data_IF_644966383516
#
_entry.id   IF_644966383516
#
_cell.length_a   1.000
_cell.length_b   1.000
_cell.length_c   1.000
_cell.angle_alpha   90.00
_cell.angle_beta   90.00
_cell.angle_gamma   90.00
#
_symmetry.space_group_name_H-M   'P 1'
#
loop_
_entity.id
_entity.type
_entity.pdbx_description
1 polymer ?
#
# COMPACT_ATOMS: atom_id res chain seq x y z
N UNK A 1 -0.75 -18.40 -15.95
CA UNK A 1 0.18 -17.52 -15.36
C UNK A 1 0.69 -18.35 -14.20
N UNK A 2 -0.22 -19.11 -13.43
CA UNK A 2 0.66 -20.11 -12.68
C UNK A 2 1.35 -21.38 -13.35
N UNK A 3 1.64 -21.30 -14.74
CA UNK A 3 2.68 -22.33 -14.96
C UNK A 3 4.14 -21.23 -15.98
N UNK A 4 3.93 -20.30 -15.48
CA UNK A 4 4.47 -19.72 -16.35
C UNK A 4 6.53 -19.26 -15.42
N UNK A 5 7.31 -20.22 -15.82
CA UNK A 5 8.54 -20.08 -15.24
C UNK A 5 8.88 -19.42 -14.20
N UNK A 6 8.79 -17.78 -15.14
CA UNK A 6 9.43 -16.71 -14.86
C UNK A 6 8.68 -15.75 -13.28
N UNK A 7 7.10 -16.80 -12.85
CA UNK A 7 6.36 -16.62 -12.00
C UNK A 7 5.67 -17.74 -10.93
N UNK A 8 6.98 -18.81 -11.62
CA UNK A 8 6.27 -20.00 -10.36
C UNK A 8 7.47 -19.85 -9.12
N UNK A 9 7.18 -21.03 -7.83
CA UNK A 9 8.26 -21.03 -6.97
C UNK A 9 9.71 -21.52 -7.36
N UNK A 10 10.72 -20.95 -6.63
CA UNK A 10 11.78 -21.22 -6.96
C UNK A 10 12.39 -19.92 -7.96
N UNK A 11 11.62 -18.93 -8.26
CA UNK A 11 11.81 -17.59 -9.58
C UNK A 11 12.22 -16.68 -8.54
N UNK A 12 13.85 -16.01 -8.98
CA UNK A 12 13.84 -14.71 -7.85
C UNK A 12 12.78 -13.75 -7.78
N UNK A 13 11.80 -13.50 -8.47
CA UNK A 13 11.02 -12.99 -8.49
C UNK A 13 9.70 -13.23 -7.16
N UNK A 14 9.73 -14.55 -7.34
CA UNK A 14 8.73 -15.26 -6.08
C UNK A 14 9.21 -14.76 -4.86
N UNK A 15 10.76 -15.37 -4.36
CA UNK A 15 11.59 -15.28 -3.60
C UNK A 15 11.51 -13.98 -2.94
N UNK A 16 12.25 -12.71 -3.46
CA UNK A 16 11.71 -11.55 -3.42
C UNK A 16 10.60 -10.74 -3.23
N UNK A 17 9.32 -11.16 -4.19
CA UNK A 17 7.90 -10.95 -3.45
C UNK A 17 7.62 -11.57 -1.92
N UNK A 18 8.36 -12.66 -1.62
CA UNK A 18 7.76 -13.48 -0.14
C UNK A 18 8.65 -12.31 0.85
N UNK A 19 9.70 -12.14 0.36
CA UNK A 19 10.34 -11.35 1.58
C UNK A 19 9.90 -9.98 1.97
N UNK A 20 9.42 -9.16 0.87
CA UNK A 20 8.88 -8.63 0.92
C UNK A 20 7.48 -8.19 1.49
N UNK A 21 6.63 -9.32 1.21
CA UNK A 21 5.36 -10.14 1.85
C UNK A 21 5.28 -9.80 3.54
N UNK A 22 6.81 -11.17 3.69
CA UNK A 22 6.69 -11.23 4.87
C UNK A 22 7.15 -10.17 6.15
N UNK A 23 7.58 -9.12 5.30
CA UNK A 23 7.78 -7.59 6.05
C UNK A 23 6.24 -6.52 6.16
N UNK A 24 6.16 -7.14 5.02
CA UNK A 24 4.93 -5.86 4.76
C UNK A 24 2.91 -6.41 5.19
N UNK A 25 3.14 -7.79 4.96
CA UNK A 25 1.45 -8.67 5.26
C UNK A 25 0.91 -8.28 6.75
N UNK A 26 2.22 -7.80 8.20
CA UNK A 26 0.81 -7.33 9.22
C UNK A 26 1.55 -6.03 9.62
N UNK A 27 1.86 -5.43 8.43
CA UNK A 27 1.94 -3.75 8.59
C UNK A 27 1.06 -3.04 8.21
N UNK A 28 0.10 -3.06 9.13
CA UNK A 28 -1.27 -1.90 9.26
C UNK A 28 -1.23 -0.47 9.34
N UNK A 29 0.39 -0.24 9.68
CA UNK A 29 0.71 1.42 9.63
C UNK A 29 0.86 1.94 7.83
N UNK A 30 0.68 1.34 6.96
CA UNK A 30 0.66 1.55 5.86
C UNK A 30 0.18 2.71 5.62
N UNK A 31 0.57 3.23 4.87
CA UNK A 31 -0.15 4.75 4.07
C UNK A 31 -0.71 4.54 2.67
N UNK A 32 -2.35 4.96 2.76
CA UNK A 32 -2.94 4.94 1.61
C UNK A 32 -2.85 5.87 0.91
N UNK A 33 -2.78 5.69 -0.08
CA UNK A 33 -3.58 7.64 -1.62
C UNK A 33 -4.70 7.13 -1.80
N UNK A 34 -5.61 8.05 -1.86
CA UNK A 34 -6.74 8.38 -2.42
C UNK A 34 -7.37 9.27 -3.20
N UNK A 35 -7.52 9.76 -4.15
CA UNK A 35 -8.16 10.92 -4.63
C UNK A 35 -8.90 11.79 -3.66
N UNK A 36 -8.66 12.85 -4.00
CA UNK A 36 -9.65 13.92 -3.04
C UNK A 36 -11.00 14.03 -3.67
N UNK A 37 -11.64 15.46 -3.12
CA UNK A 37 -12.75 15.72 -3.23
C UNK A 37 -12.60 16.75 -4.80
N UNK A 38 -11.83 17.15 -5.35
CA UNK A 38 -11.13 17.39 -6.40
C UNK A 38 -9.88 16.62 -7.35
N UNK A 39 -9.47 17.15 -8.50
CA UNK A 39 -8.91 16.31 -9.03
C UNK A 39 -7.34 16.70 -8.73
N UNK A 40 -6.83 17.94 -7.90
CA UNK A 40 -6.00 18.72 -7.08
C UNK A 40 -6.00 18.13 -6.00
N UNK A 41 -6.50 17.10 -5.47
CA UNK A 41 -6.35 16.76 -4.24
C UNK A 41 -6.01 15.68 -3.89
N UNK A 42 -5.23 15.39 -3.00
CA UNK A 42 -5.08 13.87 -2.41
C UNK A 42 -5.34 13.60 -1.33
N UNK A 43 -5.69 12.85 -0.73
CA UNK A 43 -5.70 11.95 0.83
C UNK A 43 -4.91 10.71 0.94
N UNK A 44 -4.18 11.08 2.18
CA UNK A 44 -3.67 10.13 3.10
C UNK A 44 -4.17 9.79 4.02
N UNK A 45 -4.17 8.15 4.34
CA UNK A 45 -5.02 7.90 5.19
C UNK A 45 -4.23 6.60 6.06
N UNK A 46 -3.45 6.48 6.98
CA UNK A 46 -2.78 5.42 7.97
C UNK A 46 -3.16 4.98 9.35
N UNK A 47 -3.21 4.00 9.80
CA UNK A 47 -3.20 3.68 11.74
C UNK A 47 -1.83 4.14 12.05
N UNK A 48 -1.90 4.38 12.85
CA UNK A 48 -0.51 4.77 14.58
C UNK A 48 -1.11 4.42 15.67
N UNK A 49 0.13 3.56 16.33
CA UNK A 49 -0.09 3.15 17.46
C UNK A 49 -0.14 4.31 18.36
N UNK A 50 -0.88 3.97 19.35
CA UNK A 50 -1.09 5.24 20.48
C UNK A 50 -2.04 6.15 19.84
N UNK A 51 -2.38 7.00 20.72
CA UNK A 51 -3.32 8.31 19.98
C UNK A 51 -2.54 9.83 20.02
N UNK A 52 -2.68 9.42 18.53
CA UNK A 52 -2.51 10.39 17.52
C UNK A 52 -2.92 12.08 17.70
N UNK A 53 -2.63 13.19 17.68
CA UNK A 53 -3.45 14.32 18.48
C UNK A 53 -3.30 14.99 17.03
N UNK A 54 -2.51 15.13 16.01
CA UNK A 54 -2.63 15.36 15.02
C UNK A 54 -1.55 15.33 13.89
N UNK A 55 -2.14 14.39 12.97
CA UNK A 55 -1.49 13.54 11.95
C UNK A 55 -0.63 14.22 10.89
N UNK A 56 0.37 14.32 10.55
CA UNK A 56 1.27 15.01 9.70
C UNK A 56 2.08 14.73 8.50
N UNK A 57 1.40 15.09 7.36
CA UNK A 57 2.31 14.74 5.74
C UNK A 57 3.26 16.05 5.86
N UNK A 58 3.94 15.69 5.10
CA UNK A 58 4.77 16.09 4.46
C UNK A 58 5.06 16.53 3.03
N UNK A 59 4.72 17.34 2.39
CA UNK A 59 4.42 17.33 1.02
C UNK A 59 5.06 18.45 0.21
N UNK A 60 5.45 17.86 -1.63
CA UNK A 60 6.27 19.07 -2.39
C UNK A 60 6.90 18.89 -2.98
N UNK A 61 7.43 19.41 -3.89
CA UNK A 61 8.19 18.92 -5.38
C UNK A 61 9.40 18.85 -4.72
N UNK A 62 10.06 19.56 -3.92
CA UNK A 62 11.15 19.48 -3.41
C UNK A 62 11.30 18.26 -2.46
N UNK A 63 12.37 17.49 -2.80
CA UNK A 63 12.43 16.36 -1.39
C UNK A 63 12.74 17.05 -0.39
N UNK A 64 13.82 17.39 -0.22
CA UNK A 64 14.70 18.14 0.82
C UNK A 64 14.11 19.10 1.53
N UNK A 65 12.71 19.83 0.81
CA UNK A 65 12.34 21.27 1.35
C UNK A 65 10.74 20.72 1.57
N UNK A 66 9.83 19.82 2.38
CA UNK A 66 8.71 19.54 2.27
C UNK A 66 7.54 20.39 3.52
N UNK A 67 6.64 20.39 2.68
CA UNK A 67 5.81 21.88 3.72
C UNK A 67 4.98 20.64 4.66
N UNK A 68 4.83 20.82 6.01
CA UNK A 68 3.51 20.31 6.66
C UNK A 68 2.35 20.65 6.75
N UNK A 69 1.58 19.59 6.19
CA UNK A 69 0.09 19.33 5.64
C UNK A 69 -0.37 18.44 7.24
N UNK A 70 -1.24 19.39 8.03
CA UNK A 70 -2.06 18.99 8.75
C UNK A 70 -3.02 18.35 8.78
N UNK A 71 -3.85 17.55 9.27
CA UNK A 71 -4.85 16.59 9.41
C UNK A 71 -5.79 15.94 10.82
N UNK A 72 -6.50 15.38 10.55
CA UNK A 72 -7.41 14.82 11.57
C UNK A 72 -6.97 13.56 11.80
N UNK A 73 -7.22 13.12 13.46
CA UNK A 73 -7.06 11.84 13.70
C UNK A 73 -8.34 11.72 14.75
N UNK A 74 -8.59 10.08 14.56
CA UNK A 74 -10.17 9.56 15.28
C UNK A 74 -9.17 8.28 16.16
N UNK A 75 -9.54 7.97 17.34
CA UNK A 75 -9.41 6.89 17.78
C UNK A 75 -10.12 6.03 17.27
N UNK A 76 -9.44 4.58 17.71
CA UNK A 76 -9.81 3.17 16.97
C UNK A 76 -10.49 2.67 18.29
N UNK A 77 -11.68 1.94 18.03
CA UNK A 77 -12.58 1.18 19.35
C UNK A 77 -11.42 0.57 19.78
N UNK A 78 -11.18 0.40 20.90
CA UNK A 78 -9.96 -0.80 21.64
C UNK A 78 -10.52 -2.33 21.35
N UNK A 79 -11.70 -2.59 21.51
CA UNK A 79 -12.50 -3.57 21.55
C UNK A 79 -12.31 -4.60 20.51
N UNK A 80 -12.07 -3.30 19.25
CA UNK A 80 -11.20 -4.40 17.85
C UNK A 80 -10.39 -4.76 17.58
N UNK A 81 -9.00 -3.97 19.07
CA UNK A 81 -7.45 -4.02 18.25
C UNK A 81 -6.89 -5.17 19.84
N UNK A 82 -8.26 -5.62 20.57
CA UNK A 82 -7.94 -6.73 21.87
C UNK A 82 -7.08 -5.65 22.65
N UNK A 83 -7.57 -4.39 22.75
CA UNK A 83 -7.46 -3.41 24.20
C UNK A 83 -6.25 -3.00 23.62
N UNK A 84 -5.80 -2.59 22.42
CA UNK A 84 -4.33 -1.55 22.37
C UNK A 84 -4.90 -0.13 21.33
N UNK A 85 -4.18 0.82 22.15
CA UNK A 85 -4.48 1.94 21.28
C UNK A 85 -4.29 2.13 20.13
N UNK A 86 -5.15 2.65 18.93
CA UNK A 86 -4.92 2.84 17.45
C UNK A 86 -5.80 3.94 17.29
N UNK A 87 -4.76 5.15 16.44
CA UNK A 87 -5.24 6.02 15.46
C UNK A 87 -5.85 6.12 14.09
N UNK A 88 -6.69 6.17 13.59
CA UNK A 88 -6.51 6.85 12.14
C UNK A 88 -6.59 7.98 11.88
N UNK A 89 -6.20 8.38 11.17
CA UNK A 89 -5.14 9.32 10.59
C UNK A 89 -5.38 9.62 9.26
N UNK A 90 -6.17 10.90 9.01
CA UNK A 90 -6.14 11.41 7.76
C UNK A 90 -6.05 13.08 7.02
N UNK A 91 -5.14 12.73 6.24
CA UNK A 91 -4.33 14.10 5.72
C UNK A 91 -5.22 14.57 4.50
N UNK A 92 -5.65 15.74 3.66
CA UNK A 92 -5.62 15.74 2.36
C UNK A 92 -4.84 17.27 2.07
N UNK A 93 -3.88 16.62 0.87
CA UNK A 93 -3.02 17.65 0.51
C UNK A 93 -4.00 18.44 -0.81
N UNK A 94 -4.39 19.76 -0.71
CA UNK A 94 -4.66 20.30 -2.03
C UNK A 94 -3.55 20.79 -3.03
N UNK A 95 -4.01 21.55 -3.88
CA UNK A 95 -3.30 22.52 -4.62
C UNK A 95 -2.62 21.82 -6.09
N UNK A 96 -2.58 20.79 -6.09
CA UNK A 96 -1.63 19.96 -6.73
C UNK A 96 -1.83 20.17 -8.38
N UNK A 97 -1.15 20.29 -9.37
CA UNK A 97 -0.74 20.54 -10.86
C UNK A 97 -0.57 19.46 -11.14
N UNK A 98 -1.02 19.28 -12.70
CA UNK A 98 -0.60 18.49 -13.49
C UNK A 98 0.59 18.06 -14.35
N UNK A 99 0.93 16.99 -14.46
CA UNK A 99 2.14 16.54 -15.00
C UNK A 99 3.14 16.26 -13.67
N UNK A 100 3.18 16.65 -12.73
CA UNK A 100 4.05 17.25 -11.60
C UNK A 100 4.59 15.99 -10.66
N UNK A 101 5.76 15.65 -10.67
CA UNK A 101 6.12 15.11 -9.39
C UNK A 101 6.42 15.80 -8.46
N UNK A 102 5.48 15.12 -7.14
CA UNK A 102 5.96 15.52 -5.91
C UNK A 102 6.59 13.99 -4.29
N UNK A 103 6.64 14.76 -3.82
CA UNK A 103 7.67 14.17 -2.48
C UNK A 103 6.39 14.10 -1.20
N UNK A 104 6.49 12.70 -0.85
CA UNK A 104 5.69 13.29 0.45
C UNK A 104 6.27 12.45 1.70
N UNK A 105 5.90 12.46 2.73
CA UNK A 105 6.66 12.07 4.14
C UNK A 105 5.77 11.84 4.97
N UNK A 106 5.76 10.83 5.87
CA UNK A 106 4.87 10.71 6.99
C UNK A 106 5.08 10.55 7.82
N UNK A 107 4.34 11.21 9.06
CA UNK A 107 4.78 11.28 10.49
C UNK A 107 3.82 10.28 11.32
N UNK A 108 4.64 9.12 12.13
CA UNK A 108 4.24 7.98 12.45
C UNK A 108 4.65 8.29 13.83
N UNK A 109 3.95 8.32 14.84
CA UNK A 109 4.17 8.67 16.31
C UNK A 109 5.83 9.33 16.50
N UNK A 110 5.70 10.51 15.84
CA UNK A 110 6.70 11.25 16.44
C UNK A 110 7.91 11.16 15.39
N UNK A 111 7.64 9.78 14.29
CA UNK A 111 8.88 9.46 13.48
C UNK A 111 8.92 10.00 12.06
N UNK A 112 9.21 10.87 11.51
CA UNK A 112 9.37 10.63 9.72
C UNK A 112 9.66 9.63 8.99
N UNK A 113 8.75 9.33 7.92
CA UNK A 113 9.34 7.80 6.93
C UNK A 113 10.16 9.01 6.41
N UNK A 114 11.33 7.80 5.31
CA UNK A 114 11.47 8.19 4.11
C UNK A 114 10.59 8.90 3.25
N UNK A 115 11.18 9.53 2.35
CA UNK A 115 10.56 10.32 1.62
C UNK A 115 10.35 9.47 0.10
N UNK A 116 8.79 9.46 -0.42
CA UNK A 116 8.29 8.68 -1.51
C UNK A 116 7.92 9.89 -2.58
N UNK A 117 7.64 9.35 -3.86
CA UNK A 117 7.31 9.60 -4.97
C UNK A 117 5.90 9.35 -5.34
N UNK A 118 4.85 10.39 -5.22
CA UNK A 118 3.93 10.14 -6.01
C UNK A 118 3.77 11.67 -7.73
N UNK A 119 3.06 11.17 -8.59
CA UNK A 119 3.19 11.63 -9.58
C UNK A 119 1.66 12.22 -9.70
N UNK A 120 1.51 12.95 -10.41
CA UNK A 120 0.24 13.79 -11.05
C UNK A 120 -0.11 13.21 -12.65
N UNK A 121 -0.79 12.87 -12.66
CA UNK A 121 -1.09 12.54 -14.96
C UNK A 121 -1.71 14.27 -14.91
N UNK A 122 -2.42 14.22 -16.05
CA UNK A 122 -3.36 14.81 -16.32
C UNK A 122 -4.78 14.59 -16.05
N UNK A 123 -5.35 16.03 -14.94
CA UNK A 123 -6.63 16.41 -14.65
C UNK A 123 -8.19 16.28 -15.74
N UNK A 124 -7.71 16.18 -17.13
CA UNK A 124 -8.76 16.31 -18.13
C UNK A 124 -8.85 14.60 -18.66
N UNK A 125 -7.64 14.30 -18.57
CA UNK A 125 -7.91 12.85 -19.37
C UNK A 125 -7.00 11.32 -17.80
N UNK A 126 -8.09 10.99 -17.45
CA UNK A 126 -7.74 10.18 -16.60
C UNK A 126 -7.49 8.99 -17.25
N UNK A 127 -7.13 7.96 -16.81
CA UNK A 127 -6.83 6.37 -17.13
C UNK A 127 -7.35 5.81 -15.97
N UNK A 128 -7.83 4.74 -15.50
CA UNK A 128 -8.78 3.97 -14.67
C UNK A 128 -8.86 2.45 -14.79
N UNK A 129 -7.92 1.79 -14.09
CA UNK A 129 -7.68 0.60 -13.82
C UNK A 129 -8.82 0.05 -13.10
N UNK A 130 -10.20 -0.31 -13.83
CA UNK A 130 -11.33 -0.77 -12.90
C UNK A 130 -11.05 -2.55 -12.44
N UNK A 131 -11.09 -3.17 -11.28
CA UNK A 131 -10.97 -4.61 -11.33
C UNK A 131 -12.24 -4.61 -10.23
N UNK A 132 -12.17 -5.98 -10.44
CA UNK A 132 -12.97 -6.60 -9.53
C UNK A 132 -12.16 -6.68 -8.05
N UNK A 133 -13.23 -7.93 -7.13
CA UNK A 133 -12.82 -7.91 -5.56
C UNK A 133 -11.46 -8.96 -6.21
N UNK A 134 -9.54 -9.24 -5.81
CA UNK A 134 -8.95 -10.19 -6.25
C UNK A 134 -9.53 -11.39 -5.54
N UNK A 135 -10.15 -11.70 -4.25
CA UNK A 135 -10.52 -13.00 -3.69
C UNK A 135 -9.20 -13.48 -3.66
N UNK A 136 -7.79 -12.26 -2.67
CA UNK A 136 -6.78 -12.62 -2.05
C UNK A 136 -7.30 -13.51 -0.87
N UNK A 137 -6.80 -15.33 -1.05
CA UNK A 137 -6.64 -16.10 -0.10
C UNK A 137 -7.61 -17.66 -0.04
N UNK A 138 -8.25 -16.99 -1.16
CA UNK A 138 -9.56 -17.20 -1.72
C UNK A 138 -9.44 -19.33 -2.85
N UNK A 139 -8.11 -18.96 -2.88
CA UNK A 139 -7.81 -20.55 -3.49
C UNK A 139 -7.27 -21.55 -2.31
N UNK A 140 -7.59 -21.40 -1.49
CA UNK A 140 -7.31 -21.74 -0.81
C UNK A 140 -8.34 -23.42 -0.48
N UNK A 141 -7.33 -24.35 -0.65
CA UNK A 141 -7.95 -26.00 -1.05
C UNK A 141 -8.24 -26.19 -2.25
N UNK A 142 -7.64 -25.21 -3.39
CA UNK A 142 -7.56 -25.26 -4.87
C UNK A 142 -6.39 -25.83 -5.37
N UNK A 143 -6.27 -26.78 -6.38
CA UNK A 143 -4.83 -27.23 -6.83
C UNK A 143 -4.27 -26.21 -7.57
N UNK A 144 -4.70 -25.28 -8.06
CA UNK A 144 -3.57 -24.08 -7.99
C UNK A 144 -3.19 -23.28 -7.24
N UNK A 145 -3.75 -23.09 -6.22
CA UNK A 145 -3.71 -22.42 -5.13
C UNK A 145 -2.69 -22.93 -3.77
N UNK A 146 -2.47 -23.89 -4.22
CA UNK A 146 -1.96 -24.00 -2.72
C UNK A 146 -0.50 -25.18 -3.63
N UNK A 147 0.91 -25.11 -3.28
CA UNK A 147 1.66 -26.16 -3.57
C UNK A 147 2.55 -25.95 -4.80
N UNK A 148 2.33 -24.92 -5.46
CA UNK A 148 3.16 -25.12 -6.46
C UNK A 148 4.31 -23.92 -7.00
N UNK A 149 3.77 -22.23 -6.28
CA UNK A 149 4.28 -21.71 -6.32
C UNK A 149 5.81 -21.66 -5.02
N UNK A 150 5.65 -22.45 -4.25
CA UNK A 150 6.94 -22.58 -3.15
C UNK A 150 7.49 -24.22 -2.95
N UNK A 151 7.31 -24.84 -3.49
CA UNK A 151 7.86 -26.09 -4.02
C UNK A 151 9.51 -26.02 -3.90
N UNK A 152 9.86 -25.38 -5.12
CA UNK A 152 11.28 -25.24 -4.56
C UNK A 152 11.99 -24.34 -4.00
N UNK A 153 11.52 -23.49 -2.97
CA UNK A 153 11.41 -22.17 -2.40
C UNK A 153 11.77 -22.53 -1.63
N UNK A 154 11.51 -23.52 -0.74
CA UNK A 154 11.35 -23.94 0.77
C UNK A 154 10.50 -22.94 1.68
N UNK A 155 9.94 -22.21 1.12
CA UNK A 155 9.09 -21.27 1.73
C UNK A 155 7.61 -22.08 2.12
N UNK A 156 6.93 -21.88 2.98
CA UNK A 156 5.89 -22.25 3.23
C UNK A 156 4.88 -21.37 2.53
N UNK A 157 3.83 -22.19 1.38
CA UNK A 157 2.92 -21.63 0.48
C UNK A 157 1.81 -21.63 1.26
N UNK A 158 1.05 -20.46 0.88
CA UNK A 158 -0.35 -20.31 1.61
C UNK A 158 -1.28 -19.62 0.13
N UNK A 159 -2.30 -20.40 0.35
CA UNK A 159 -3.32 -19.27 -0.71
C UNK A 159 -3.39 -17.70 -0.76
N UNK A 160 -2.86 -17.07 0.68
CA UNK A 160 -3.22 -15.80 0.23
C UNK A 160 -1.83 -14.88 -0.27
N UNK A 161 -0.57 -15.85 -0.04
CA UNK A 161 0.56 -15.78 -0.90
C UNK A 161 0.77 -15.69 -2.14
N UNK A 162 0.27 -17.04 -2.66
CA UNK A 162 -0.14 -17.33 -4.85
C UNK A 162 -1.00 -16.36 -5.06
N UNK A 163 -2.08 -16.07 -4.40
CA UNK A 163 -3.22 -15.04 -4.65
C UNK A 163 -2.53 -13.65 -4.60
N UNK A 164 -2.07 -12.88 -3.77
CA UNK A 164 -1.71 -12.10 -3.93
C UNK A 164 0.15 -11.70 -5.09
N UNK A 165 0.60 -12.64 -4.66
CA UNK A 165 1.76 -12.74 -5.89
C UNK A 165 1.17 -12.54 -6.93
N UNK A 166 0.18 -13.14 -7.71
CA UNK A 166 -0.27 -13.31 -8.57
C UNK A 166 -0.99 -11.73 -8.92
N UNK A 167 -2.02 -11.60 -7.86
CA UNK A 167 -2.43 -10.48 -8.10
C UNK A 167 -1.84 -8.83 -8.26
N UNK A 168 -0.09 -9.25 -7.59
CA UNK A 168 0.92 -8.20 -7.95
C UNK A 168 1.53 -8.16 -9.42
N UNK A 169 1.64 -9.32 -10.21
CA UNK A 169 2.09 -9.33 -11.59
C UNK A 169 0.92 -8.80 -12.26
N UNK A 170 -0.57 -9.11 -11.88
CA UNK A 170 -1.54 -8.57 -12.27
C UNK A 170 -1.56 -6.90 -12.94
N UNK A 171 -1.22 -6.36 -11.65
CA UNK A 171 -0.88 -4.73 -11.62
C UNK A 171 0.33 -4.52 -12.59
N UNK A 172 0.97 -5.10 -11.80
CA UNK A 172 2.26 -4.71 -12.95
C UNK A 172 2.39 -4.87 -14.08
N UNK A 173 1.42 -5.48 -14.79
CA UNK A 173 1.21 -5.83 -16.25
C UNK A 173 0.10 -4.72 -16.78
N UNK A 174 -0.82 -4.45 -16.26
CA UNK A 174 -1.61 -2.98 -16.39
C UNK A 174 -1.27 -1.41 -16.28
N UNK A 175 -0.48 -1.54 -15.72
CA UNK A 175 0.69 -0.52 -15.43
C UNK A 175 1.58 -0.15 -16.89
#
# INVERSE_FOLDING_TARGET
HYNDSSVTGGSQAWQQWVADWNQTATDFTKVSLTPGGAASELNFAWYSEGNEPTPVVYFGTDKDNLEACQGTASNVDTSLTGGKAYSYNYVTVGGLKENTTYYYSVEKSGVRTPAEVYKTGSFENVKILYVGDPQVGASKGQPQGEGKLSADSGVANTAARNDGFAWDRTLDAAL
#
